data_IF_880468915089
#
_entry.id   IF_880468915089
#
_cell.length_a   1.000
_cell.length_b   1.000
_cell.length_c   1.000
_cell.angle_alpha   90.00
_cell.angle_beta   90.00
_cell.angle_gamma   90.00
#
_symmetry.space_group_name_H-M   'P 1'
#
loop_
_entity.id
_entity.type
_entity.pdbx_description
1 polymer ?
#
# COMPACT_ATOMS: atom_id res chain seq x y z
N UNK A 1 44.82 3.68 -27.15
CA UNK A 1 46.25 4.87 -26.35
C UNK A 1 45.62 5.47 -25.23
N UNK A 2 46.05 5.63 -24.50
CA UNK A 2 45.45 6.44 -23.57
C UNK A 2 46.27 7.94 -23.64
N UNK A 3 45.66 8.80 -23.38
CA UNK A 3 45.79 10.67 -23.31
C UNK A 3 46.93 11.28 -22.37
N UNK A 4 47.38 12.01 -22.39
CA UNK A 4 48.54 12.43 -21.61
C UNK A 4 47.45 12.93 -20.38
N UNK A 5 46.49 13.01 -20.66
CA UNK A 5 45.62 12.52 -19.29
C UNK A 5 44.81 11.63 -18.65
N UNK A 6 45.93 10.48 -18.92
CA UNK A 6 44.96 8.96 -18.46
C UNK A 6 44.21 8.62 -18.49
N UNK A 7 43.06 9.18 -19.98
CA UNK A 7 41.69 8.45 -20.36
C UNK A 7 42.25 8.04 -21.09
N UNK A 8 41.54 6.90 -21.92
CA UNK A 8 41.40 6.22 -22.92
C UNK A 8 40.81 6.76 -24.05
N UNK A 9 41.78 7.37 -25.25
CA UNK A 9 41.53 7.87 -26.29
C UNK A 9 40.93 6.69 -27.34
N UNK A 10 39.45 6.80 -27.87
CA UNK A 10 39.08 6.21 -28.96
C UNK A 10 38.54 6.65 -30.09
N UNK A 11 39.08 6.41 -31.49
CA UNK A 11 38.70 6.92 -32.54
C UNK A 11 37.83 5.86 -33.64
N UNK A 12 36.63 6.65 -34.18
CA UNK A 12 36.20 5.53 -35.25
C UNK A 12 36.67 5.07 -36.47
N UNK A 13 36.21 4.24 -37.03
CA UNK A 13 36.52 3.63 -38.92
C UNK A 13 37.35 4.62 -39.04
N UNK A 14 36.75 6.26 -39.10
CA UNK A 14 37.54 6.73 -39.82
C UNK A 14 38.69 7.98 -39.23
N UNK A 15 39.18 7.64 -37.88
CA UNK A 15 39.77 8.38 -37.22
C UNK A 15 39.54 9.51 -36.54
N UNK A 16 38.32 9.88 -36.81
CA UNK A 16 37.76 11.21 -35.90
C UNK A 16 37.63 10.64 -34.58
N UNK A 17 37.60 11.62 -33.12
CA UNK A 17 36.69 11.49 -31.97
C UNK A 17 35.55 11.12 -31.84
N UNK A 18 35.20 10.20 -31.23
CA UNK A 18 34.35 10.39 -30.91
C UNK A 18 33.44 11.92 -30.36
N UNK A 19 32.19 12.24 -31.16
CA UNK A 19 31.58 13.22 -30.68
C UNK A 19 30.81 13.43 -29.32
N UNK A 20 31.43 14.64 -28.45
CA UNK A 20 30.33 14.40 -27.22
C UNK A 20 29.83 15.31 -27.37
N UNK A 21 28.26 15.16 -27.33
CA UNK A 21 27.36 16.33 -27.25
C UNK A 21 26.92 16.68 -25.66
N UNK A 22 26.59 17.57 -25.41
CA UNK A 22 25.14 18.12 -24.26
C UNK A 22 24.00 17.75 -24.93
N UNK A 23 23.02 17.24 -24.35
CA UNK A 23 21.42 17.46 -24.87
C UNK A 23 20.96 18.46 -23.95
N UNK A 24 20.49 19.90 -24.50
CA UNK A 24 19.55 20.59 -23.65
C UNK A 24 18.67 19.84 -23.75
N UNK A 25 17.32 20.13 -23.24
CA UNK A 25 15.81 20.66 -22.88
C UNK A 25 15.62 21.57 -23.07
N UNK A 26 14.95 22.63 -23.61
CA UNK A 26 14.32 23.77 -23.29
C UNK A 26 12.60 23.82 -22.69
N UNK A 27 13.14 24.61 -21.74
CA UNK A 27 12.26 24.11 -20.72
C UNK A 27 10.82 25.68 -20.46
N UNK A 28 9.97 25.55 -20.46
CA UNK A 28 9.04 26.90 -20.32
C UNK A 28 8.22 27.15 -19.10
N UNK A 29 8.74 27.57 -18.32
CA UNK A 29 8.19 28.28 -17.07
C UNK A 29 7.16 29.17 -16.96
N UNK A 30 6.31 29.48 -16.27
CA UNK A 30 5.71 30.53 -16.39
C UNK A 30 6.58 32.04 -16.58
N UNK A 31 7.62 32.03 -15.59
CA UNK A 31 8.30 33.36 -15.43
C UNK A 31 9.51 33.02 -16.19
N UNK A 32 10.16 32.11 -17.00
CA UNK A 32 11.85 32.06 -17.60
C UNK A 32 11.37 30.82 -18.72
N UNK A 33 12.02 31.03 -19.41
CA UNK A 33 12.62 30.19 -20.47
C UNK A 33 14.46 29.70 -20.12
N UNK A 34 14.38 28.16 -19.79
CA UNK A 34 15.46 27.82 -19.50
C UNK A 34 15.86 26.47 -20.36
N UNK A 35 17.42 26.64 -20.33
CA UNK A 35 18.13 24.84 -21.36
C UNK A 35 18.50 24.42 -20.48
N UNK A 36 18.05 23.60 -19.78
CA UNK A 36 18.13 22.35 -18.82
C UNK A 36 19.11 21.37 -19.64
N UNK A 37 20.40 20.80 -19.13
CA UNK A 37 21.18 19.92 -19.30
C UNK A 37 20.61 18.30 -19.01
N UNK A 38 20.08 17.56 -19.93
CA UNK A 38 19.46 16.37 -19.62
C UNK A 38 19.84 15.43 -20.30
N UNK A 39 21.19 15.55 -20.92
CA UNK A 39 22.30 14.25 -21.23
C UNK A 39 23.56 14.72 -21.45
N UNK A 40 24.05 13.27 -21.97
CA UNK A 40 25.12 13.61 -22.96
C UNK A 40 25.25 12.42 -23.84
N UNK A 41 25.77 12.89 -25.13
CA UNK A 41 25.65 11.57 -26.37
C UNK A 41 26.82 11.99 -26.46
N UNK A 42 27.61 10.59 -26.18
CA UNK A 42 29.14 9.96 -26.99
C UNK A 42 28.91 8.80 -28.19
N UNK A 43 27.89 7.91 -28.34
CA UNK A 43 27.94 6.92 -28.99
C UNK A 43 26.80 6.49 -28.65
N UNK A 44 25.95 6.38 -27.13
CA UNK A 44 24.39 6.02 -26.83
C UNK A 44 24.13 7.78 -26.51
N UNK A 45 22.40 7.77 -26.31
CA UNK A 45 21.97 8.38 -25.71
C UNK A 45 22.01 8.88 -24.30
N UNK A 46 22.78 9.05 -23.21
CA UNK A 46 22.60 9.27 -21.74
C UNK A 46 21.92 10.15 -21.14
N UNK A 47 21.21 10.06 -20.56
CA UNK A 47 19.98 11.01 -19.89
C UNK A 47 20.26 10.72 -18.71
N UNK A 48 20.11 12.18 -18.10
CA UNK A 48 20.23 12.69 -16.55
C UNK A 48 18.88 12.57 -15.75
N UNK A 49 18.57 11.54 -16.14
CA UNK A 49 17.44 10.96 -15.05
C UNK A 49 18.54 10.24 -14.10
N UNK A 50 18.07 10.68 -12.61
CA UNK A 50 19.01 9.67 -11.58
C UNK A 50 18.59 8.25 -11.58
N UNK A 51 19.30 7.43 -11.99
CA UNK A 51 19.10 5.79 -11.43
C UNK A 51 18.86 5.40 -10.10
N UNK A 52 19.10 6.38 -9.27
CA UNK A 52 18.14 6.80 -7.94
C UNK A 52 16.85 7.07 -8.14
N UNK A 53 16.46 7.77 -8.63
CA UNK A 53 14.88 8.24 -8.72
C UNK A 53 14.28 6.74 -9.53
N UNK A 54 14.59 5.98 -10.71
CA UNK A 54 14.20 4.60 -10.55
C UNK A 54 13.92 3.58 -9.53
N UNK A 55 15.40 3.48 -8.91
CA UNK A 55 15.30 2.70 -7.55
C UNK A 55 14.41 3.11 -7.12
N UNK A 56 14.51 4.01 -6.71
CA UNK A 56 12.91 4.43 -5.28
C UNK A 56 11.70 4.33 -5.85
N UNK A 57 11.52 4.35 -6.91
CA UNK A 57 10.25 4.31 -7.65
C UNK A 57 9.64 2.93 -7.59
N UNK A 58 11.23 2.12 -7.84
CA UNK A 58 10.45 0.27 -7.68
C UNK A 58 10.37 0.29 -6.61
N UNK A 59 11.14 0.61 -5.39
CA UNK A 59 11.33 0.09 -3.73
C UNK A 59 9.90 0.45 -3.41
N UNK A 60 9.53 2.27 -3.49
CA UNK A 60 8.65 2.48 -2.64
C UNK A 60 6.89 2.05 -3.10
N UNK A 61 6.68 1.60 -4.81
CA UNK A 61 5.51 1.49 -5.34
C UNK A 61 5.40 0.46 -4.57
N UNK A 62 5.66 -1.02 -4.26
CA UNK A 62 5.34 -2.33 -3.64
C UNK A 62 5.31 -1.87 -1.98
N UNK A 63 6.47 -1.12 -1.85
CA UNK A 63 6.77 -1.12 0.23
C UNK A 63 5.36 0.30 0.52
N UNK A 64 4.80 0.99 0.11
CA UNK A 64 3.89 1.90 1.02
C UNK A 64 2.39 1.06 1.17
N UNK A 65 2.13 0.45 0.00
CA UNK A 65 0.73 -0.47 0.10
C UNK A 65 1.62 -1.73 1.49
N UNK A 66 2.79 -2.28 1.11
CA UNK A 66 2.73 -3.20 2.01
C UNK A 66 2.72 -3.17 3.79
N UNK A 67 3.77 -1.57 3.73
CA UNK A 67 3.18 -1.22 4.79
C UNK A 67 2.02 -1.03 6.05
N UNK A 68 1.29 -0.39 4.98
CA UNK A 68 -0.37 0.12 5.22
C UNK A 68 -0.94 -1.70 5.70
N UNK A 69 -0.90 -1.95 4.62
CA UNK A 69 -1.64 -3.94 4.56
C UNK A 69 -1.18 -4.41 6.24
N UNK A 70 0.73 -4.75 5.88
CA UNK A 70 1.21 -5.31 6.92
C UNK A 70 1.09 -4.86 8.30
N UNK A 71 0.87 -4.02 8.66
CA UNK A 71 0.50 -3.18 9.69
C UNK A 71 -1.32 -3.13 10.21
N UNK A 72 -2.12 -3.22 9.20
CA UNK A 72 -3.14 -4.05 9.29
C UNK A 72 -3.57 -5.35 9.60
N UNK A 73 -2.80 -5.92 8.60
CA UNK A 73 -3.02 -7.51 8.74
C UNK A 73 -2.92 -7.67 10.50
N UNK A 74 -1.64 -7.29 10.78
CA UNK A 74 -1.23 -7.41 12.45
C UNK A 74 -2.14 -6.98 13.38
N UNK A 75 -2.66 -5.91 12.93
CA UNK A 75 -4.01 -5.40 13.87
C UNK A 75 -4.97 -6.38 13.85
N UNK A 76 -5.18 -6.68 13.08
CA UNK A 76 -6.81 -7.85 12.81
C UNK A 76 -6.88 -9.04 13.50
N UNK A 77 -5.68 -9.51 12.43
CA UNK A 77 -5.03 -10.32 13.05
C UNK A 77 -4.75 -10.62 15.12
N UNK A 78 -4.09 -9.80 16.01
CA UNK A 78 -4.23 -9.68 17.23
C UNK A 78 -5.83 -9.61 17.71
N UNK A 79 -6.72 -8.95 16.92
CA UNK A 79 -8.36 -8.92 17.60
C UNK A 79 -8.93 -9.95 17.38
N UNK A 80 -8.65 -10.63 16.31
CA UNK A 80 -8.98 -11.99 15.61
C UNK A 80 -8.33 -13.07 17.18
N UNK A 81 -7.06 -13.00 17.62
CA UNK A 81 -7.49 -13.99 18.14
C UNK A 81 -7.31 -13.91 19.54
N UNK A 82 -7.40 -12.41 20.10
CA UNK A 82 -8.15 -12.56 21.69
C UNK A 82 -9.56 -12.79 21.44
N UNK A 83 -10.40 -12.73 20.47
CA UNK A 83 -11.50 -13.12 20.62
C UNK A 83 -12.09 -14.61 20.65
N UNK A 84 -11.02 -15.19 19.79
CA UNK A 84 -11.49 -16.60 19.36
C UNK A 84 -10.86 -17.22 20.73
N UNK A 85 -9.49 -16.85 21.43
CA UNK A 85 -8.90 -17.27 22.29
C UNK A 85 -9.72 -17.13 23.95
N UNK A 86 -10.23 -15.70 23.69
CA UNK A 86 -11.00 -15.35 24.54
C UNK A 86 -13.29 -16.18 24.58
N UNK A 87 -13.28 -16.95 23.85
CA UNK A 87 -14.26 -18.05 23.71
C UNK A 87 -13.41 -19.35 24.42
N UNK A 88 -12.51 -19.77 24.51
CA UNK A 88 -12.12 -20.71 24.74
C UNK A 88 -11.43 -20.74 25.77
N UNK A 89 -10.60 -20.12 26.60
CA UNK A 89 -10.00 -19.84 27.58
C UNK A 89 -9.81 -19.05 28.10
N UNK A 90 -9.81 -18.27 29.86
CA UNK A 90 -9.22 -17.32 30.09
C UNK A 90 -7.95 -17.09 30.22
N UNK A 91 -6.94 -17.76 29.66
CA UNK A 91 -5.84 -17.23 29.32
C UNK A 91 -5.24 -16.66 28.35
N UNK A 92 -4.15 -15.35 28.21
CA UNK A 92 -3.97 -14.53 27.45
C UNK A 92 -3.06 -15.31 26.10
N UNK A 93 -3.05 -14.74 24.67
CA UNK A 93 -2.61 -15.49 23.67
C UNK A 93 -1.42 -15.07 23.95
N UNK A 94 -0.67 -15.70 23.43
CA UNK A 94 1.26 -16.00 22.90
C UNK A 94 0.89 -14.20 21.91
N UNK A 95 2.16 -13.73 21.47
CA UNK A 95 2.18 -12.64 20.54
C UNK A 95 1.36 -11.19 20.94
N UNK A 96 1.09 -10.85 22.16
CA UNK A 96 -0.20 -10.13 22.45
C UNK A 96 0.85 -8.15 22.70
N UNK A 97 2.18 -8.99 23.18
CA UNK A 97 2.99 -7.86 23.41
C UNK A 97 3.09 -6.65 22.19
N UNK A 98 3.25 -5.08 22.23
CA UNK A 98 3.81 -4.30 21.29
C UNK A 98 5.08 -4.91 20.25
N UNK A 99 6.17 -5.42 21.34
CA UNK A 99 7.02 -5.89 20.43
C UNK A 99 6.47 -7.00 19.60
N UNK A 100 6.15 -7.45 19.98
CA UNK A 100 5.92 -9.44 19.06
C UNK A 100 5.02 -8.66 17.90
N UNK A 101 4.26 -7.73 17.63
CA UNK A 101 3.47 -7.02 16.81
C UNK A 101 4.38 -6.13 16.00
N UNK A 102 4.92 -5.37 16.32
CA UNK A 102 6.37 -4.91 15.24
C UNK A 102 7.40 -5.82 14.70
N UNK A 103 7.39 -7.06 15.78
CA UNK A 103 8.24 -8.39 14.81
C UNK A 103 7.42 -8.91 13.59
N UNK A 104 6.37 -8.75 13.50
CA UNK A 104 5.36 -9.52 12.40
C UNK A 104 5.20 -8.50 11.77
N UNK A 105 5.15 -7.16 12.03
CA UNK A 105 4.94 -6.59 10.57
C UNK A 105 6.27 -6.05 10.05
N UNK A 106 7.08 -6.03 10.43
CA UNK A 106 8.27 -5.90 10.20
C UNK A 106 8.72 -7.32 9.08
N UNK A 107 8.76 -8.83 9.50
CA UNK A 107 8.75 -9.65 8.43
C UNK A 107 7.79 -9.80 7.50
N UNK A 108 6.79 -9.47 7.38
CA UNK A 108 5.86 -9.11 6.43
C UNK A 108 6.42 -8.29 5.51
N UNK A 109 6.76 -7.16 5.94
CA UNK A 109 7.80 -6.06 4.86
C UNK A 109 8.89 -6.31 4.32
N UNK A 110 9.45 -7.18 5.35
CA UNK A 110 11.21 -7.75 4.91
C UNK A 110 10.96 -8.29 3.80
N UNK A 111 9.54 -9.45 3.61
CA UNK A 111 9.46 -10.71 2.62
C UNK A 111 9.30 -9.50 1.22
N UNK A 112 8.84 -8.33 1.25
CA UNK A 112 8.44 -7.13 0.14
C UNK A 112 9.79 -6.92 -0.18
N UNK A 113 10.40 -6.36 0.76
CA UNK A 113 12.25 -5.93 0.69
C UNK A 113 12.78 -6.53 0.00
N UNK A 114 13.14 -7.77 0.57
CA UNK A 114 13.43 -8.83 0.13
C UNK A 114 13.16 -9.27 -1.59
N UNK A 115 11.90 -9.54 -1.74
CA UNK A 115 11.60 -9.60 -3.50
C UNK A 115 12.02 -8.64 -4.35
N UNK A 116 11.98 -7.41 -3.79
CA UNK A 116 12.67 -6.20 -4.91
C UNK A 116 13.82 -6.25 -4.47
N UNK A 117 15.06 -6.93 -4.00
CA UNK A 117 16.11 -6.72 -3.69
C UNK A 117 16.69 -7.70 -5.20
N UNK A 118 16.00 -9.37 -5.26
CA UNK A 118 16.09 -10.43 -5.49
C UNK A 118 15.80 -9.67 -7.33
N UNK A 119 14.72 -8.61 -7.30
CA UNK A 119 14.42 -7.97 -8.57
C UNK A 119 15.72 -7.61 -9.18
N UNK A 120 16.16 -6.40 -8.26
CA UNK A 120 17.45 -5.31 -8.56
C UNK A 120 18.98 -6.84 -8.82
N UNK A 121 18.77 -7.27 -8.53
CA UNK A 121 19.96 -8.39 -9.06
C UNK A 121 19.94 -8.82 -10.18
N UNK A 122 18.74 -9.00 -10.45
CA UNK A 122 18.42 -9.95 -12.08
C UNK A 122 18.18 -8.63 -12.66
N UNK A 123 17.53 -7.36 -12.71
CA UNK A 123 17.46 -6.41 -13.54
C UNK A 123 17.23 -5.21 -12.85
N UNK A 124 18.94 -5.01 -13.02
CA UNK A 124 19.16 -3.32 -12.06
C UNK A 124 18.62 -2.74 -12.96
N UNK A 125 17.87 -1.60 -12.07
CA UNK A 125 17.30 -0.29 -12.58
C UNK A 125 18.34 0.45 -13.52
N UNK A 126 17.71 0.59 -14.88
CA UNK A 126 18.07 0.84 -15.75
C UNK A 126 17.02 2.04 -16.84
N UNK A 127 17.63 3.01 -17.17
CA UNK A 127 16.76 4.00 -17.74
C UNK A 127 17.12 3.93 -19.21
N UNK A 128 15.87 3.80 -19.85
CA UNK A 128 15.51 3.72 -21.41
C UNK A 128 14.28 4.62 -22.22
N UNK A 129 14.87 5.15 -23.23
CA UNK A 129 13.86 5.98 -23.96
C UNK A 129 13.11 5.20 -24.81
N UNK A 130 11.38 5.07 -24.73
CA UNK A 130 10.69 4.54 -24.96
C UNK A 130 10.47 5.52 -26.36
N UNK A 131 10.50 4.59 -27.84
CA UNK A 131 10.07 5.73 -29.18
C UNK A 131 8.79 4.87 -29.47
N UNK A 132 8.00 3.73 -28.85
CA UNK A 132 7.03 2.90 -29.85
C UNK A 132 5.88 3.18 -28.68
N UNK A 133 5.99 3.94 -27.92
CA UNK A 133 4.47 4.39 -26.73
C UNK A 133 4.09 5.90 -27.41
N UNK A 134 4.78 6.82 -28.11
CA UNK A 134 4.48 7.95 -28.57
C UNK A 134 4.59 7.92 -29.82
N UNK A 135 5.00 6.74 -30.67
CA UNK A 135 4.38 7.03 -32.32
C UNK A 135 3.33 7.71 -32.91
N UNK A 136 3.50 9.47 -33.36
CA UNK A 136 2.91 9.78 -34.22
C UNK A 136 2.59 9.27 -35.39
N UNK A 137 1.12 9.37 -36.29
CA UNK A 137 1.01 8.95 -37.50
C UNK A 137 1.96 9.42 -38.52
N UNK A 138 2.40 10.91 -38.11
CA UNK A 138 3.86 11.40 -38.57
C UNK A 138 5.19 10.89 -38.30
N UNK A 139 6.08 10.33 -38.94
CA UNK A 139 7.74 9.72 -38.75
C UNK A 139 8.48 10.49 -37.97
N UNK A 140 8.03 12.05 -38.65
CA UNK A 140 9.03 13.66 -38.12
C UNK A 140 8.41 14.14 -36.94
N UNK A 141 7.45 13.85 -36.26
CA UNK A 141 6.73 14.33 -35.28
C UNK A 141 7.31 13.27 -33.89
N UNK A 142 7.79 11.74 -34.15
CA UNK A 142 8.36 11.32 -33.22
C UNK A 142 8.73 11.39 -32.09
N UNK A 143 8.16 11.29 -31.14
CA UNK A 143 8.86 12.07 -29.42
C UNK A 143 9.38 10.43 -29.16
N UNK A 144 10.55 10.45 -28.59
CA UNK A 144 10.77 9.39 -27.21
C UNK A 144 10.68 9.80 -25.66
N UNK A 145 10.25 9.06 -25.26
CA UNK A 145 9.82 9.24 -23.73
C UNK A 145 10.71 8.51 -22.80
N UNK A 146 11.78 9.90 -21.72
CA UNK A 146 12.37 8.68 -20.72
C UNK A 146 11.48 7.90 -19.66
N UNK A 147 11.97 6.71 -19.63
CA UNK A 147 11.22 5.96 -18.76
C UNK A 147 11.91 5.26 -18.10
N UNK A 148 11.69 4.57 -16.77
CA UNK A 148 12.75 4.05 -15.89
C UNK A 148 12.16 2.69 -16.76
N UNK A 149 13.08 1.77 -17.08
CA UNK A 149 12.82 0.29 -17.15
C UNK A 149 12.55 -0.47 -15.55
N UNK A 150 11.30 -1.24 -15.80
CA UNK A 150 10.51 -1.80 -14.84
C UNK A 150 9.78 -2.60 -15.80
N UNK A 151 10.15 -4.04 -15.25
CA UNK A 151 9.63 -5.44 -15.69
C UNK A 151 8.26 -5.08 -15.38
N UNK A 152 7.23 -5.38 -15.89
CA UNK A 152 5.77 -6.07 -15.83
C UNK A 152 5.66 -6.87 -14.70
N UNK A 153 6.58 -7.73 -15.21
CA UNK A 153 6.44 -8.92 -14.31
C UNK A 153 6.95 -8.45 -12.37
N UNK A 154 7.44 -7.73 -12.45
CA UNK A 154 8.19 -7.32 -11.74
C UNK A 154 7.02 -6.52 -10.57
N UNK A 155 6.10 -5.61 -11.25
CA UNK A 155 5.02 -4.59 -11.00
C UNK A 155 4.40 -5.84 -10.93
N UNK A 156 3.64 -6.63 -11.51
CA UNK A 156 2.50 -7.49 -10.93
C UNK A 156 3.03 -8.35 -10.00
N UNK A 157 4.62 -9.16 -9.42
CA UNK A 157 5.10 -9.75 -8.29
C UNK A 157 4.57 -9.04 -7.58
N UNK A 158 4.99 -7.26 -6.91
CA UNK A 158 5.16 -6.47 -6.05
C UNK A 158 3.70 -6.25 -5.59
N UNK A 159 2.97 -5.88 -6.47
CA UNK A 159 1.20 -5.73 -6.31
C UNK A 159 0.37 -6.90 -5.67
N UNK A 160 0.80 -7.89 -6.78
CA UNK A 160 -0.07 -9.14 -6.23
C UNK A 160 0.44 -9.33 -4.33
N UNK A 161 1.76 -9.08 -4.07
CA UNK A 161 1.92 -10.06 -2.77
C UNK A 161 1.17 -8.77 -1.79
N UNK A 162 1.28 -7.54 -2.45
CA UNK A 162 0.42 -6.11 -1.73
C UNK A 162 -1.00 -6.70 -1.68
N UNK A 163 -1.20 -7.20 -2.75
CA UNK A 163 -3.00 -7.84 -2.45
C UNK A 163 -3.45 -8.94 -1.67
N UNK A 164 -2.31 -10.05 -1.83
CA UNK A 164 -2.41 -10.93 -0.98
C UNK A 164 -2.68 -10.78 0.63
N UNK A 165 -1.67 -9.57 0.82
CA UNK A 165 -2.02 -9.32 2.80
C UNK A 165 -2.72 -8.38 2.58
N UNK A 166 -3.83 -7.59 1.78
CA UNK A 166 -5.35 -7.09 1.52
C UNK A 166 -6.34 -7.89 1.83
N UNK A 167 -6.30 -9.24 0.74
CA UNK A 167 -7.29 -10.12 0.88
C UNK A 167 -7.52 -10.68 1.88
N UNK A 168 -6.07 -11.03 2.70
CA UNK A 168 -5.97 -11.62 3.96
C UNK A 168 -6.23 -10.75 5.21
N UNK A 169 -6.11 -9.45 5.08
CA UNK A 169 -6.58 -8.71 6.36
C UNK A 169 -8.05 -8.28 6.18
N UNK A 170 -8.64 -8.31 5.06
CA UNK A 170 -9.98 -8.83 4.41
C UNK A 170 -10.61 -9.38 5.32
N UNK A 171 -10.31 -11.18 5.34
CA UNK A 171 -10.59 -12.11 5.77
C UNK A 171 -10.70 -11.88 7.29
N UNK A 172 -9.03 -11.72 7.83
CA UNK A 172 -9.53 -11.63 9.21
C UNK A 172 -10.42 -10.37 9.72
N UNK A 173 -10.37 -9.07 9.04
CA UNK A 173 -11.81 -8.06 9.35
C UNK A 173 -13.13 -8.34 9.15
N UNK A 174 -13.25 -9.17 8.32
CA UNK A 174 -14.80 -10.35 8.45
C UNK A 174 -14.85 -11.18 9.79
N UNK A 175 -13.85 -12.34 9.48
CA UNK A 175 -13.66 -12.34 11.39
C UNK A 175 -14.25 -11.68 12.50
N UNK A 176 -13.72 -10.60 12.61
CA UNK A 176 -13.53 -9.83 13.59
C UNK A 176 -15.24 -8.80 13.63
N UNK A 177 -15.88 -9.02 12.44
CA UNK A 177 -17.04 -8.21 12.63
C UNK A 177 -18.00 -8.36 13.85
N UNK A 178 -18.05 -9.65 14.44
CA UNK A 178 -18.93 -9.64 15.25
C UNK A 178 -18.90 -8.78 16.71
N UNK A 179 -17.64 -8.66 17.17
CA UNK A 179 -16.60 -8.18 18.03
C UNK A 179 -17.75 -6.71 18.99
N UNK A 180 -18.08 -6.76 19.54
CA UNK A 180 -18.74 -5.77 20.75
C UNK A 180 -18.52 -4.32 20.31
N UNK A 181 -19.65 -3.61 20.25
CA UNK A 181 -19.04 -2.05 19.90
C UNK A 181 -18.55 -1.14 21.12
N UNK A 182 -18.12 -2.05 21.96
CA UNK A 182 -17.34 -1.62 23.55
C UNK A 182 -15.67 -1.63 22.97
N UNK A 183 -15.57 -2.36 22.09
CA UNK A 183 -14.47 -2.18 20.87
C UNK A 183 -14.42 -1.72 19.97
N UNK A 184 -14.71 -0.59 19.75
CA UNK A 184 -14.93 0.35 18.91
C UNK A 184 -14.21 0.75 17.81
N UNK A 185 -12.98 -0.13 17.64
CA UNK A 185 -11.81 -0.07 16.90
C UNK A 185 -12.13 -1.09 15.76
N UNK A 186 -12.65 -2.30 15.92
CA UNK A 186 -12.75 -3.32 14.99
C UNK A 186 -13.85 -2.71 13.31
N UNK A 187 -14.99 -2.18 13.38
CA UNK A 187 -15.51 -1.37 12.79
C UNK A 187 -15.35 -0.72 11.65
N UNK A 188 -14.36 0.83 12.13
CA UNK A 188 -13.40 1.44 10.93
C UNK A 188 -12.42 0.52 10.35
N UNK A 189 -11.77 -0.63 10.92
CA UNK A 189 -10.79 -1.56 10.02
C UNK A 189 -11.80 -2.14 8.77
N UNK A 190 -12.51 -2.44 9.35
CA UNK A 190 -13.74 -3.49 8.46
C UNK A 190 -14.01 -2.52 7.36
N UNK A 191 -14.38 -1.55 7.61
CA UNK A 191 -14.47 -0.39 6.50
C UNK A 191 -13.49 0.14 5.46
N UNK A 192 -12.47 0.34 6.34
CA UNK A 192 -11.35 0.55 5.49
C UNK A 192 -11.21 -0.87 4.49
N UNK A 193 -11.05 -2.18 4.76
CA UNK A 193 -10.53 -2.88 4.03
C UNK A 193 -11.61 -3.06 3.05
N UNK A 194 -12.85 -2.84 3.25
CA UNK A 194 -14.06 -3.51 2.08
C UNK A 194 -13.70 -2.23 1.04
N UNK A 195 -13.40 -0.78 1.10
CA UNK A 195 -12.95 0.30 0.53
C UNK A 195 -11.67 -0.48 -0.50
N UNK A 196 -11.15 -0.44 0.34
CA UNK A 196 -9.58 -0.61 -0.39
C UNK A 196 -9.85 -2.02 -1.40
N UNK A 197 -10.44 -3.30 -1.09
CA UNK A 197 -10.62 -4.08 -1.75
C UNK A 197 -11.40 -3.55 -3.09
N UNK A 198 -12.31 -2.79 -3.03
CA UNK A 198 -13.47 -1.74 -4.04
C UNK A 198 -12.39 -1.32 -5.02
N UNK A 199 -11.90 -0.57 -4.67
CA UNK A 199 -10.02 0.12 -5.30
C UNK A 199 -9.54 -0.65 -6.10
N UNK A 200 -9.25 -1.48 -5.73
CA UNK A 200 -8.02 -2.47 -6.33
C UNK A 200 -8.81 -3.74 -7.00
N UNK A 201 -10.13 -3.76 -6.73
CA UNK A 201 -10.81 -4.50 -8.05
C UNK A 201 -11.22 -3.70 -9.07
N UNK A 202 -11.13 -2.53 -9.20
CA UNK A 202 -11.72 -1.56 -10.15
C UNK A 202 -10.33 -1.39 -11.09
N UNK A 203 -9.20 -1.14 -10.00
CA UNK A 203 -8.11 -1.23 -10.96
C UNK A 203 -7.44 -2.41 -11.74
N UNK A 204 -7.46 -3.63 -11.55
CA UNK A 204 -7.61 -4.81 -12.20
C UNK A 204 -7.75 -5.09 -13.53
N UNK A 205 -8.98 -4.54 -14.15
CA UNK A 205 -9.67 -4.63 -15.25
C UNK A 205 -9.04 -3.47 -15.77
N UNK A 206 -8.45 -2.16 -15.71
CA UNK A 206 -8.59 -0.93 -15.79
C UNK A 206 -6.58 -1.30 -16.38
N UNK A 207 -5.86 -2.08 -14.89
CA UNK A 207 -4.40 -1.94 -15.82
C UNK A 207 -4.80 -3.03 -16.77
N UNK A 208 -5.00 -4.33 -17.32
CA UNK A 208 -4.97 -5.26 -18.01
C UNK A 208 -6.14 -4.70 -19.51
N UNK A 209 -7.01 -4.19 -19.43
CA UNK A 209 -7.24 -3.82 -20.15
C UNK A 209 -7.14 -2.67 -21.27
N UNK A 210 -6.18 -1.95 -20.64
CA UNK A 210 -5.34 -1.12 -21.27
C UNK A 210 -4.10 -1.25 -21.52
N UNK A 211 -3.76 -2.37 -21.69
CA UNK A 211 -2.31 -3.23 -21.86
C UNK A 211 -2.08 -2.82 -23.12
N UNK A 212 -3.25 -2.78 -24.66
CA UNK A 212 -2.84 -2.41 -25.55
C UNK A 212 -2.96 -1.59 -26.39
N UNK A 213 -3.22 -0.70 -25.60
CA UNK A 213 -3.82 1.16 -25.73
C UNK A 213 -2.10 2.02 -26.22
N UNK A 214 -2.06 2.69 -27.10
CA UNK A 214 -1.28 3.40 -26.98
C UNK A 214 -0.85 4.77 -26.28
N UNK A 215 -1.98 4.61 -25.23
CA UNK A 215 -1.82 5.16 -23.73
C UNK A 215 -1.39 4.73 -22.92
N UNK A 216 -0.83 3.57 -22.51
CA UNK A 216 -1.07 1.76 -21.74
C UNK A 216 -0.20 2.96 -20.72
N UNK A 217 1.22 4.07 -20.81
CA UNK A 217 2.02 4.21 -19.57
C UNK A 217 1.05 5.00 -18.72
N UNK A 218 0.60 6.05 -19.75
CA UNK A 218 -0.64 7.62 -18.77
C UNK A 218 -1.39 6.70 -18.17
N UNK A 219 -1.85 5.54 -18.46
CA UNK A 219 -3.53 5.22 -18.07
C UNK A 219 -3.17 4.38 -17.18
N UNK A 220 -2.06 3.57 -16.63
CA UNK A 220 -1.85 2.36 -16.06
C UNK A 220 -0.24 3.27 -14.82
N UNK A 221 -0.03 4.19 -14.95
CA UNK A 221 0.08 5.04 -14.40
C UNK A 221 -0.04 5.70 -13.53
N UNK A 222 -1.70 6.23 -14.22
CA UNK A 222 -2.40 7.20 -13.64
C UNK A 222 -3.30 6.78 -12.62
N UNK A 223 -3.83 5.65 -13.06
CA UNK A 223 -4.72 4.92 -12.31
C UNK A 223 -3.83 3.95 -11.14
N UNK A 224 -2.45 3.53 -11.29
CA UNK A 224 -1.98 3.36 -10.18
C UNK A 224 -2.05 3.93 -9.14
N UNK A 225 -1.61 5.45 -9.60
CA UNK A 225 -1.18 6.31 -8.85
C UNK A 225 -2.64 7.13 -7.31
N UNK A 226 -3.79 6.86 -8.54
CA UNK A 226 -4.88 7.25 -8.25
C UNK A 226 -5.25 5.50 -7.16
N UNK A 227 -5.50 4.98 -7.39
CA UNK A 227 -5.94 3.35 -6.66
C UNK A 227 -4.88 3.80 -4.91
N UNK A 228 -3.48 3.66 -5.47
CA UNK A 228 -2.58 4.09 -4.07
C UNK A 228 -3.08 5.42 -3.08
N UNK A 229 -3.36 6.32 -4.03
CA UNK A 229 -3.64 7.62 -3.01
C UNK A 229 -5.11 7.41 -2.11
N UNK A 230 -5.81 6.92 -3.28
CA UNK A 230 -7.25 6.37 -2.76
C UNK A 230 -7.50 5.12 -0.79
N UNK A 231 -6.37 4.49 -1.48
CA UNK A 231 -6.48 3.51 -0.67
C UNK A 231 -5.68 4.16 0.41
N UNK A 232 -4.45 5.44 0.61
CA UNK A 232 -3.88 5.85 1.96
C UNK A 232 -4.83 6.62 2.62
N UNK A 233 -5.64 7.45 1.43
CA UNK A 233 -6.51 8.23 2.06
C UNK A 233 -7.79 7.64 2.92
N UNK A 234 -8.23 6.75 2.79
CA UNK A 234 -9.50 5.83 2.97
C UNK A 234 -8.43 5.10 4.50
N UNK A 235 -7.60 4.42 4.29
CA UNK A 235 -6.98 3.92 5.53
C UNK A 235 -6.30 5.41 6.46
N UNK A 236 -5.86 6.41 6.15
CA UNK A 236 -6.32 7.66 7.03
C UNK A 236 -7.37 8.14 7.62
N UNK A 237 -8.50 8.44 6.76
CA UNK A 237 -9.83 8.61 7.50
C UNK A 237 -10.51 7.86 8.15
N UNK A 238 -10.92 6.44 7.63
CA UNK A 238 -11.54 5.49 8.43
C UNK A 238 -10.83 5.09 9.33
N UNK A 239 -9.57 4.75 9.96
CA UNK A 239 -9.29 4.75 11.18
C UNK A 239 -8.73 5.91 12.08
N UNK A 240 -8.79 7.04 11.58
CA UNK A 240 -7.93 8.01 12.20
C UNK A 240 -8.76 8.90 13.13
N UNK A 241 -9.52 9.23 11.59
CA UNK A 241 -10.47 10.46 12.06
C UNK A 241 -11.66 10.13 13.35
N UNK A 242 -12.11 8.99 13.54
CA UNK A 242 -12.97 8.68 14.48
C UNK A 242 -12.39 8.83 15.79
N UNK A 243 -10.81 8.68 15.77
CA UNK A 243 -9.90 9.00 17.37
C UNK A 243 -9.70 9.74 17.70
N UNK A 244 -9.11 11.26 16.53
CA UNK A 244 -9.19 12.67 16.30
C UNK A 244 -10.31 13.32 17.00
N UNK A 245 -12.07 13.04 16.47
CA UNK A 245 -12.82 13.03 16.75
C UNK A 245 -12.94 12.94 18.04
N UNK A 246 -13.08 11.64 18.90
CA UNK A 246 -13.36 11.27 20.42
C UNK A 246 -12.26 12.55 20.87
N UNK A 247 -10.99 12.66 20.65
CA UNK A 247 -9.80 13.48 21.26
C UNK A 247 -10.17 14.95 21.19
N UNK A 248 -10.99 15.43 20.66
CA UNK A 248 -11.19 16.49 20.23
C UNK A 248 -12.35 17.45 20.85
N UNK A 249 -13.06 16.83 20.37
CA UNK A 249 -14.79 16.82 20.71
C UNK A 249 -15.66 16.38 21.81
N UNK A 250 -14.83 14.62 22.52
CA UNK A 250 -15.50 14.18 23.12
C UNK A 250 -14.42 13.60 23.96
N UNK A 251 -13.43 14.75 24.83
CA UNK A 251 -12.31 14.85 25.65
C UNK A 251 -12.71 13.38 26.86
N UNK A 252 -14.11 13.84 27.32
CA UNK A 252 -14.74 12.52 28.40
C UNK A 252 -15.07 10.79 27.97
N UNK A 253 -14.76 11.11 26.65
CA UNK A 253 -14.73 9.13 26.63
C UNK A 253 -13.39 9.16 26.48
N UNK A 254 -12.14 10.20 26.42
CA UNK A 254 -11.04 9.73 26.41
C UNK A 254 -10.42 9.48 27.83
N UNK A 255 -10.87 8.92 28.57
CA UNK A 255 -10.48 8.31 29.40
C UNK A 255 -9.84 6.96 29.80
N UNK A 256 -8.47 7.27 30.30
CA UNK A 256 -8.03 5.42 30.85
C UNK A 256 -8.22 4.56 31.20
N UNK A 257 -9.83 4.20 30.64
CA UNK A 257 -10.53 2.54 31.24
C UNK A 257 -9.60 1.93 32.19
N UNK A 258 -9.32 1.81 32.98
CA UNK A 258 -8.52 1.19 33.91
C UNK A 258 -8.07 -0.21 32.87
N UNK A 259 -6.80 -0.64 32.85
CA UNK A 259 -6.10 -2.34 31.34
C UNK A 259 -7.58 -3.05 31.48
N UNK A 260 -8.60 -2.99 30.66
CA UNK A 260 -9.77 -4.11 30.73
C UNK A 260 -9.22 -5.74 31.18
N UNK A 261 -9.84 -5.97 31.53
CA UNK A 261 -8.80 -7.20 32.04
C UNK A 261 -9.32 -8.07 31.53
N UNK A 262 -7.81 -9.00 30.96
CA UNK A 262 -8.58 -9.93 30.09
C UNK A 262 -9.91 -11.07 30.44
N UNK A 263 -10.31 -11.12 31.49
CA UNK A 263 -11.49 -11.10 32.15
C UNK A 263 -12.46 -10.64 31.80
N UNK A 264 -12.84 -9.10 31.61
CA UNK A 264 -13.65 -8.58 30.83
C UNK A 264 -13.58 -9.08 29.22
N UNK A 265 -12.60 -8.37 28.29
CA UNK A 265 -12.62 -9.64 26.94
C UNK A 265 -13.48 -10.81 26.94
N UNK A 266 -12.77 -12.07 27.99
CA UNK A 266 -13.34 -13.16 28.03
C UNK A 266 -14.91 -12.88 28.09
N UNK A 267 -15.88 -12.58 28.88
CA UNK A 267 -17.07 -12.38 29.37
C UNK A 267 -17.33 -11.53 27.96
N UNK A 268 -16.98 -10.71 27.35
CA UNK A 268 -16.96 -10.18 25.96
C UNK A 268 -17.60 -11.13 24.72
N UNK A 269 -16.16 -12.03 25.04
CA UNK A 269 -16.65 -12.88 23.66
C UNK A 269 -17.20 -14.48 24.41
N UNK A 270 -17.38 -14.07 25.01
CA UNK A 270 -18.57 -15.42 25.34
C UNK A 270 -19.91 -14.54 25.37
N UNK A 271 -20.47 -13.84 25.91
CA UNK A 271 -21.78 -13.18 25.47
C UNK A 271 -21.87 -13.01 24.11
N UNK A 272 -21.51 -12.84 23.37
CA UNK A 272 -20.92 -12.87 21.83
C UNK A 272 -21.27 -14.34 21.33
N UNK A 273 -20.55 -15.32 21.42
CA UNK A 273 -21.29 -16.68 21.03
C UNK A 273 -22.59 -17.21 21.78
N UNK A 274 -22.82 -16.97 22.98
CA UNK A 274 -24.19 -16.89 23.32
C UNK A 274 -25.29 -16.46 22.57
N UNK A 275 -25.13 -14.99 22.23
CA UNK A 275 -26.14 -14.53 20.93
C UNK A 275 -26.20 -15.17 19.61
N UNK A 276 -24.66 -15.69 19.23
CA UNK A 276 -25.09 -16.31 18.23
C UNK A 276 -25.24 -17.36 17.93
N UNK A 277 -25.49 -17.63 18.87
CA UNK A 277 -26.08 -19.21 19.20
C UNK A 277 -27.57 -18.87 19.27
N UNK A 278 -27.86 -18.33 20.08
CA UNK A 278 -29.38 -17.56 20.05
C UNK A 278 -30.16 -17.13 19.01
N UNK A 279 -29.48 -16.23 17.79
CA UNK A 279 -29.74 -16.22 16.76
C UNK A 279 -29.71 -17.04 15.51
N UNK A 280 -29.15 -18.81 15.95
CA UNK A 280 -29.21 -19.66 15.34
C UNK A 280 -30.66 -20.46 15.45
N UNK A 281 -31.33 -20.02 16.76
CA UNK A 281 -32.47 -21.22 17.12
C UNK A 281 -33.30 -20.27 17.11
N UNK A 282 -33.21 -18.99 16.71
CA UNK A 282 -35.20 -18.15 16.46
C UNK A 282 -35.12 -17.47 15.07
N UNK A 283 -36.24 -17.77 14.41
CA UNK A 283 -36.28 -16.86 13.67
C UNK A 283 -36.11 -15.31 13.71
N UNK A 284 -36.36 -14.43 12.97
CA UNK A 284 -35.60 -13.39 12.60
C UNK A 284 -37.18 -12.52 13.54
N UNK A 285 -36.70 -11.42 13.93
CA UNK A 285 -37.61 -10.40 14.73
C UNK A 285 -37.45 -9.36 16.01
N UNK A 286 -37.08 -10.39 16.71
CA UNK A 286 -37.17 -9.62 18.26
C UNK A 286 -35.79 -8.66 18.67
N UNK A 287 -34.56 -9.01 18.14
CA UNK A 287 -33.26 -8.78 18.28
C UNK A 287 -33.06 -6.87 18.90
N UNK A 288 -33.29 -5.94 18.30
CA UNK A 288 -33.05 -5.00 18.64
C UNK A 288 -33.50 -4.30 19.99
N UNK A 289 -34.59 -4.77 20.33
CA UNK A 289 -35.66 -4.56 21.79
C UNK A 289 -35.32 -4.69 22.84
N UNK A 290 -34.13 -5.97 22.83
CA UNK A 290 -33.65 -6.35 24.40
C UNK A 290 -32.47 -5.59 25.07
N UNK A 291 -31.78 -5.12 23.49
CA UNK A 291 -30.42 -4.41 23.84
C UNK A 291 -30.29 -2.98 24.89
N UNK A 292 -31.33 -2.37 24.48
CA UNK A 292 -31.59 -1.12 25.50
C UNK A 292 -31.98 -1.38 27.23
N UNK A 293 -32.79 -2.46 27.58
CA UNK A 293 -33.46 -3.00 28.62
C UNK A 293 -32.23 -3.52 29.95
N UNK A 294 -31.29 -4.31 28.96
CA UNK A 294 -30.00 -5.16 29.70
C UNK A 294 -28.95 -4.37 30.21
N UNK A 295 -28.46 -3.42 29.33
CA UNK A 295 -27.64 -2.31 29.42
C UNK A 295 -27.93 -1.51 30.92
N UNK A 296 -29.26 -0.87 30.82
CA UNK A 296 -29.66 0.16 31.85
C UNK A 296 -29.82 -0.89 33.59
N UNK A 297 -30.32 -2.27 33.55
CA UNK A 297 -30.27 -2.71 34.85
C UNK A 297 -29.33 -3.08 35.06
N UNK A 298 -28.36 -3.61 34.33
CA UNK A 298 -26.57 -3.51 34.92
C UNK A 298 -25.61 -2.34 35.58
N UNK A 299 -26.08 -1.19 35.02
CA UNK A 299 -25.82 0.15 35.78
C UNK A 299 -26.31 0.80 36.96
N UNK A 300 -27.40 -0.22 37.44
CA UNK A 300 -27.98 0.19 38.84
C UNK A 300 -27.75 -0.39 39.82
N UNK A 301 -26.86 -1.43 39.36
CA UNK A 301 -26.20 -2.73 40.37
C UNK A 301 -24.61 -2.36 40.93
N UNK A 302 -24.43 -1.29 40.56
CA UNK A 302 -22.81 -1.32 41.63
C UNK A 302 -22.47 -0.13 41.93
#
# INVERSE_FOLDING_TARGET
>A
FSGSAGTPVIFNENGDAPGRYDIFQYQITNKSTEYKVIGQWTNQLHLNVSTMVCSFRRIFLGLGMCFSYAALLTKTNRIHRIFEQGKKSVTAPKFISPASQLVITFSLISMQLIGVFIWFAIDPPHIIVDYGEQRTLEPENARGVLKCDISDLSLICSLGYSILLMVTCTVYAIKTRGVPETFNEAKPIGFTMYTTCIIWLAFIPIFFGTAQSAEKMYIQTTTLTVSMSLSASVSLGMLYMPKVYIIIFHPEQNVQKRKRSFKAVVTAATMQSKLTQKGNDRPNGEVKTELCESLETNSKSS
#
